data_IF_982803092827
#
_entry.id   IF_982803092827
#
_cell.length_a   1.000
_cell.length_b   1.000
_cell.length_c   1.000
_cell.angle_alpha   90.00
_cell.angle_beta   90.00
_cell.angle_gamma   90.00
#
_symmetry.space_group_name_H-M   'P 1'
#
loop_
_entity.id
_entity.type
_entity.pdbx_description
1 polymer ?
#
# COMPACT_ATOMS: atom_id res chain seq x y z
N UNK A 1 -0.36 7.75 9.78
CA UNK A 1 0.41 7.13 8.76
C UNK A 1 -0.66 6.18 7.92
N UNK A 2 0.27 6.12 6.95
CA UNK A 2 -0.69 5.63 5.62
C UNK A 2 -1.16 4.27 5.84
N UNK A 3 -2.59 4.20 5.41
CA UNK A 3 -3.07 3.44 5.24
C UNK A 3 -3.62 2.70 3.80
N UNK A 4 -5.00 2.40 3.36
CA UNK A 4 -5.02 1.65 1.87
C UNK A 4 -5.62 3.32 1.19
N UNK A 5 -6.71 3.69 1.76
CA UNK A 5 -6.69 5.87 0.94
C UNK A 5 -5.41 6.37 0.88
N UNK A 6 -4.56 6.65 1.66
CA UNK A 6 -3.63 7.18 1.54
C UNK A 6 -2.19 6.57 0.29
N UNK A 7 -2.39 5.17 0.83
CA UNK A 7 -1.21 4.51 -0.20
C UNK A 7 -1.76 4.45 -1.82
N UNK A 8 -3.10 4.38 -1.93
CA UNK A 8 -3.91 4.63 -3.54
C UNK A 8 -3.52 5.85 -3.77
N UNK A 9 -3.79 6.74 -3.02
CA UNK A 9 -3.79 8.27 -3.81
C UNK A 9 -1.71 8.43 -4.67
N UNK A 10 -0.73 8.31 -3.10
CA UNK A 10 0.82 7.90 -3.81
C UNK A 10 0.75 6.97 -5.01
N UNK A 11 0.14 6.10 -4.74
CA UNK A 11 0.34 5.14 -6.27
C UNK A 11 -0.04 5.83 -7.53
N UNK A 12 -1.20 6.76 -7.10
CA UNK A 12 -2.09 6.87 -8.52
C UNK A 12 -0.66 8.53 -8.85
N UNK A 13 -0.49 9.33 -7.93
CA UNK A 13 0.44 10.24 -8.34
C UNK A 13 1.59 10.10 -8.97
N UNK A 14 2.11 9.05 -8.17
CA UNK A 14 3.20 8.12 -8.74
C UNK A 14 3.57 7.05 -10.07
N UNK A 15 1.96 6.78 -10.39
CA UNK A 15 1.63 6.29 -11.96
C UNK A 15 2.10 7.37 -13.09
N UNK A 16 1.06 8.59 -12.61
CA UNK A 16 1.33 9.56 -13.50
C UNK A 16 2.72 10.18 -13.73
N UNK A 17 3.33 9.70 -12.60
CA UNK A 17 4.90 10.81 -12.78
C UNK A 17 5.89 9.57 -13.60
N UNK A 18 5.63 8.55 -13.40
CA UNK A 18 6.93 7.38 -13.60
C UNK A 18 6.21 6.99 -14.95
N UNK A 19 4.92 6.54 -15.16
CA UNK A 19 4.41 5.55 -16.29
C UNK A 19 5.12 6.62 -17.76
N UNK A 20 5.30 4.79 -18.74
CA UNK A 20 6.39 5.79 -19.93
C UNK A 20 7.76 6.04 -20.13
N UNK A 21 8.47 6.31 -18.42
CA UNK A 21 10.03 7.23 -18.58
C UNK A 21 10.39 5.93 -18.18
N UNK A 22 11.88 6.26 -18.70
CA UNK A 22 13.26 5.59 -18.33
C UNK A 22 13.73 5.30 -17.20
N UNK A 23 13.71 4.60 -16.40
CA UNK A 23 14.67 4.45 -15.27
C UNK A 23 16.24 4.50 -15.22
N UNK A 24 17.03 5.71 -15.43
CA UNK A 24 18.44 4.76 -15.83
C UNK A 24 19.18 4.27 -14.69
N UNK A 25 18.86 5.30 -13.33
CA UNK A 25 19.68 4.39 -12.46
C UNK A 25 18.80 4.72 -10.98
N UNK A 26 19.82 3.75 -10.05
CA UNK A 26 19.56 4.10 -8.28
C UNK A 26 19.81 3.95 -7.66
N UNK A 27 19.76 5.13 -6.38
CA UNK A 27 21.22 5.29 -5.57
C UNK A 27 20.52 5.16 -4.58
N UNK A 28 21.60 4.49 -3.55
CA UNK A 28 21.05 4.42 -2.14
C UNK A 28 21.37 5.28 -1.53
N UNK A 29 20.22 6.49 -0.73
CA UNK A 29 20.78 7.78 -0.36
C UNK A 29 21.39 7.66 1.35
N UNK A 30 20.60 7.32 2.40
CA UNK A 30 20.43 7.23 3.61
C UNK A 30 19.90 6.00 4.30
N UNK A 31 20.16 6.18 5.44
CA UNK A 31 19.18 4.96 6.26
C UNK A 31 19.46 3.67 5.92
N UNK A 32 18.53 2.73 6.81
CA UNK A 32 18.89 1.50 6.81
C UNK A 32 19.45 0.71 5.55
N UNK A 33 19.16 1.57 4.56
CA UNK A 33 19.34 0.91 3.20
C UNK A 33 21.30 0.96 2.30
N UNK A 34 21.74 1.66 3.40
CA UNK A 34 23.31 1.84 3.62
C UNK A 34 24.08 0.25 3.88
N UNK A 35 23.79 -0.16 5.08
CA UNK A 35 24.02 -0.94 5.63
C UNK A 35 23.37 -2.09 5.28
N UNK A 36 22.59 -1.92 4.65
CA UNK A 36 21.12 -3.70 4.15
C UNK A 36 20.72 -2.93 2.90
N UNK A 37 20.95 -3.17 1.75
CA UNK A 37 20.39 -2.74 0.84
C UNK A 37 19.12 -3.39 0.41
N UNK A 38 18.01 -2.97 -0.54
CA UNK A 38 16.55 -3.10 -0.13
C UNK A 38 17.23 -5.09 -1.51
N UNK A 39 16.18 -5.91 -1.49
CA UNK A 39 16.65 -7.16 -1.48
C UNK A 39 16.35 -7.11 -2.87
N UNK A 40 17.11 -7.75 -4.36
CA UNK A 40 17.10 -7.73 -5.31
C UNK A 40 17.64 -6.46 -6.09
N UNK A 41 18.27 -5.98 -5.63
CA UNK A 41 18.91 -4.29 -6.16
C UNK A 41 19.72 -4.20 -6.98
N UNK A 42 21.03 -5.66 -6.72
CA UNK A 42 21.99 -5.60 -7.54
C UNK A 42 21.72 -6.23 -9.02
N UNK A 43 20.66 -6.82 -9.15
CA UNK A 43 20.15 -7.49 -10.46
C UNK A 43 19.34 -6.69 -11.10
N UNK A 44 18.71 -5.67 -10.21
CA UNK A 44 17.87 -4.30 -10.90
C UNK A 44 18.77 -3.44 -11.80
N UNK A 45 20.30 -3.30 -11.14
CA UNK A 45 20.97 -2.79 -11.88
C UNK A 45 21.64 -3.16 -12.66
N UNK A 46 22.02 -4.21 -12.84
CA UNK A 46 22.26 -4.85 -14.19
C UNK A 46 21.84 -4.68 -15.48
N UNK A 47 20.55 -4.60 -14.91
CA UNK A 47 19.10 -4.22 -16.24
C UNK A 47 19.01 -3.29 -16.64
N UNK A 48 19.43 -1.79 -15.70
CA UNK A 48 19.11 -0.87 -16.00
C UNK A 48 19.85 0.13 -17.54
N UNK A 49 19.55 0.88 -18.23
CA UNK A 49 18.25 1.76 -18.36
C UNK A 49 17.01 0.68 -19.16
N UNK A 50 16.20 0.82 -17.97
CA UNK A 50 14.46 0.20 -18.49
C UNK A 50 13.65 1.07 -18.47
N UNK A 51 12.79 0.64 -19.82
CA UNK A 51 11.48 1.55 -19.70
C UNK A 51 10.23 1.19 -18.27
N UNK A 52 9.83 2.09 -17.91
CA UNK A 52 8.78 1.63 -16.36
C UNK A 52 6.95 1.82 -17.45
N UNK A 53 6.39 0.29 -16.95
CA UNK A 53 5.42 0.37 -18.02
C UNK A 53 4.28 1.44 -17.31
N UNK A 54 4.36 1.03 -15.82
CA UNK A 54 3.72 1.97 -14.95
C UNK A 54 3.56 1.63 -13.01
N UNK A 55 2.46 2.34 -12.41
CA UNK A 55 2.51 2.02 -11.07
C UNK A 55 1.08 1.28 -10.76
N UNK A 56 1.18 0.70 -9.48
CA UNK A 56 -0.50 0.13 -9.07
C UNK A 56 -0.13 0.21 -7.33
N UNK A 57 -1.45 -0.15 -6.74
CA UNK A 57 -1.56 -0.32 -5.42
C UNK A 57 -2.40 -1.47 -5.02
N UNK A 58 -2.36 -2.20 -4.81
CA UNK A 58 -3.54 -2.99 -3.78
C UNK A 58 -3.45 -2.56 -2.44
N UNK A 59 -4.63 -1.95 -1.81
CA UNK A 59 -4.60 -2.18 -0.67
C UNK A 59 -3.54 -0.86 0.18
N UNK A 60 -2.65 -1.47 1.26
CA UNK A 60 -0.87 -0.82 1.01
C UNK A 60 -0.12 -1.44 0.33
N UNK A 61 0.43 -2.08 -0.52
CA UNK A 61 0.75 -2.62 -1.00
C UNK A 61 1.19 -2.10 -2.57
N UNK A 62 2.31 -0.86 -2.94
CA UNK A 62 2.67 -0.52 -4.43
C UNK A 62 3.37 -1.16 -4.84
N UNK A 63 3.39 -0.96 -6.00
CA UNK A 63 4.36 -1.53 -6.97
C UNK A 63 4.37 -0.65 -8.42
N UNK A 64 5.82 -1.05 -9.07
CA UNK A 64 6.39 -0.53 -10.48
C UNK A 64 6.63 -2.07 -11.39
N UNK A 65 5.85 -2.02 -12.43
CA UNK A 65 6.33 -2.65 -13.59
C UNK A 65 7.35 -2.14 -14.81
N UNK A 66 8.17 -2.33 -14.63
CA UNK A 66 9.65 -2.35 -15.07
C UNK A 66 9.61 -3.50 -16.14
N UNK A 67 9.44 -3.32 -17.96
CA UNK A 67 9.91 -4.38 -19.03
C UNK A 67 8.16 -5.24 -18.78
N UNK A 68 9.02 -6.74 -19.37
CA UNK A 68 7.95 -7.42 -18.76
C UNK A 68 8.47 -8.52 -17.56
N UNK A 69 9.45 -8.50 -16.91
CA UNK A 69 9.67 -9.21 -16.12
C UNK A 69 10.30 -8.55 -14.94
N UNK A 70 10.88 -7.21 -14.55
CA UNK A 70 10.76 -6.52 -12.93
C UNK A 70 9.71 -5.93 -12.85
N UNK A 71 9.40 -5.82 -11.38
CA UNK A 71 9.13 -5.03 -10.31
C UNK A 71 9.62 -4.51 -9.21
N UNK A 72 9.07 -3.29 -8.74
CA UNK A 72 9.59 -2.72 -7.71
C UNK A 72 8.51 -2.64 -6.77
N UNK A 73 8.96 -3.54 -5.29
CA UNK A 73 7.45 -3.78 -4.32
C UNK A 73 8.00 -2.41 -3.37
N UNK A 74 6.64 -1.81 -3.13
CA UNK A 74 6.77 -0.83 -1.62
C UNK A 74 5.77 -1.21 -1.14
N UNK A 75 6.03 -0.54 0.17
CA UNK A 75 5.25 -0.49 1.91
C UNK A 75 5.51 0.82 1.92
N UNK A 76 4.66 1.59 2.73
CA UNK A 76 4.88 3.11 3.36
C UNK A 76 5.32 2.57 4.88
N UNK A 77 4.72 1.93 5.28
CA UNK A 77 5.00 1.39 6.73
C UNK A 77 4.26 2.62 7.43
N UNK A 78 4.98 3.49 8.46
CA UNK A 78 4.08 4.28 9.45
C UNK A 78 4.44 5.57 8.48
N UNK A 79 5.31 6.18 8.11
CA UNK A 79 6.35 7.25 7.86
C UNK A 79 6.67 7.09 6.27
N UNK A 80 6.72 6.16 5.48
CA UNK A 80 6.93 6.36 4.38
C UNK A 80 6.12 6.69 3.06
N UNK A 81 6.87 7.76 2.35
CA UNK A 81 5.93 8.30 1.00
C UNK A 81 6.97 8.23 0.13
N UNK A 82 6.26 8.76 -0.81
CA UNK A 82 6.69 9.77 -2.87
C UNK A 82 6.69 10.84 -2.73
N UNK A 83 7.92 11.21 -3.72
CA UNK A 83 8.10 12.58 -3.39
C UNK A 83 8.86 12.76 -4.77
N UNK A 84 8.81 14.06 -5.63
CA UNK A 84 9.68 14.25 -7.14
C UNK A 84 11.02 15.16 -6.25
N UNK A 85 11.08 15.63 -5.10
CA UNK A 85 11.82 16.66 -4.35
C UNK A 85 12.53 15.80 -2.93
N UNK A 86 13.33 15.97 -2.97
CA UNK A 86 14.63 15.22 -2.08
C UNK A 86 13.90 15.80 -0.98
N UNK A 87 13.75 14.57 0.17
CA UNK A 87 13.46 15.44 1.79
C UNK A 87 14.73 14.86 2.74
N UNK A 88 15.14 15.35 4.19
CA UNK A 88 16.17 15.06 4.50
C UNK A 88 16.01 13.69 4.81
N UNK A 89 14.90 12.56 5.11
CA UNK A 89 14.19 11.57 4.89
C UNK A 89 13.72 10.19 3.50
N UNK A 90 14.80 11.05 2.78
CA UNK A 90 14.94 10.52 1.51
C UNK A 90 16.06 9.18 1.86
N UNK A 91 15.52 8.23 1.26
CA UNK A 91 16.41 6.78 1.26
C UNK A 91 16.88 6.53 0.16
N UNK A 92 16.33 5.97 -1.08
CA UNK A 92 16.70 5.85 -2.19
C UNK A 92 15.68 6.78 -3.41
N UNK A 93 16.74 6.98 -4.40
CA UNK A 93 16.80 8.12 -5.04
C UNK A 93 16.86 6.99 -6.34
N UNK A 94 15.46 7.09 -7.33
CA UNK A 94 15.46 6.65 -8.33
C UNK A 94 15.33 7.63 -9.78
N UNK A 95 16.57 7.45 -10.82
CA UNK A 95 16.90 8.50 -11.55
C UNK A 95 16.23 8.32 -13.03
N UNK A 96 15.79 9.19 -13.42
CA UNK A 96 14.42 8.83 -14.33
C UNK A 96 14.71 9.61 -15.68
N UNK A 97 14.67 9.40 -16.57
CA UNK A 97 14.92 10.43 -17.77
C UNK A 97 14.42 12.08 -17.82
N UNK A 98 13.66 12.60 -17.11
CA UNK A 98 13.27 13.56 -17.11
C UNK A 98 13.15 14.40 -15.47
N UNK A 99 13.89 13.35 -14.64
CA UNK A 99 14.16 13.95 -13.43
C UNK A 99 13.70 12.90 -12.17
N UNK A 100 14.37 13.05 -10.82
CA UNK A 100 14.35 11.93 -10.22
C UNK A 100 13.08 11.67 -9.32
N UNK A 101 12.96 10.40 -9.07
CA UNK A 101 12.03 10.58 -7.62
C UNK A 101 12.17 9.80 -6.69
N UNK A 102 12.02 9.88 -5.24
CA UNK A 102 12.63 9.39 -3.88
C UNK A 102 11.90 8.54 -3.16
N UNK A 103 12.24 8.04 -2.96
CA UNK A 103 11.50 6.85 -1.43
C UNK A 103 11.89 7.46 -0.42
N UNK A 104 10.74 8.06 0.59
CA UNK A 104 11.01 8.62 1.93
C UNK A 104 10.58 7.87 2.96
N UNK A 105 11.37 7.93 3.91
CA UNK A 105 10.89 7.31 5.30
C UNK A 105 11.64 7.68 6.43
N UNK A 106 11.23 8.27 7.17
CA UNK A 106 11.68 8.51 8.28
C UNK A 106 11.94 7.73 9.56
N UNK A 107 11.11 6.80 10.07
CA UNK A 107 11.07 5.42 11.17
C UNK A 107 11.99 4.61 10.10
N UNK A 108 11.88 4.50 8.86
CA UNK A 108 12.33 2.71 8.19
C UNK A 108 11.71 1.42 8.63
N UNK A 109 10.57 1.97 8.70
CA UNK A 109 9.25 0.42 8.90
C UNK A 109 8.68 0.54 7.73
N UNK A 110 9.07 1.16 6.57
CA UNK A 110 8.51 1.03 5.14
C UNK A 110 9.51 -0.05 4.12
N UNK A 111 9.02 -0.78 3.16
CA UNK A 111 9.84 -1.11 2.88
C UNK A 111 10.07 -1.53 1.26
N UNK A 112 11.24 -1.69 0.53
CA UNK A 112 11.82 -1.33 -0.63
C UNK A 112 12.07 -3.25 -1.04
N UNK A 113 11.29 -3.51 -2.14
CA UNK A 113 12.10 -5.20 -2.81
C UNK A 113 11.76 -4.90 -4.52
N UNK A 114 12.98 -5.12 -4.73
CA UNK A 114 13.29 -6.05 -6.22
C UNK A 114 13.40 -7.09 -6.49
N UNK A 115 12.35 -7.08 -7.41
CA UNK A 115 11.84 -8.94 -8.11
C UNK A 115 11.71 -8.77 -9.18
N UNK A 116 12.48 -10.12 -9.57
CA UNK A 116 12.61 -10.59 -10.71
C UNK A 116 11.76 -11.58 -11.02
N UNK A 117 10.90 -11.60 -12.37
CA UNK A 117 9.89 -12.94 -12.50
C UNK A 117 7.99 -12.28 -13.16
N UNK A 118 7.81 -12.63 -14.25
CA UNK A 118 6.53 -12.28 -14.13
C UNK A 118 5.49 -12.54 -13.59
N UNK A 119 5.54 -13.55 -13.17
CA UNK A 119 4.45 -14.26 -12.34
C UNK A 119 4.50 -13.86 -10.62
N UNK A 120 5.74 -13.17 -10.22
CA UNK A 120 5.75 -13.18 -9.18
C UNK A 120 4.52 -11.83 -8.70
N UNK A 121 4.91 -11.20 -9.21
CA UNK A 121 4.30 -9.79 -8.85
C UNK A 121 2.45 -10.36 -9.38
N UNK A 122 2.35 -11.27 -10.10
CA UNK A 122 0.80 -11.68 -9.88
C UNK A 122 0.13 -12.78 -8.82
N UNK A 123 1.39 -13.76 -8.15
CA UNK A 123 1.40 -14.63 -7.00
C UNK A 123 1.05 -13.91 -5.73
N UNK A 124 2.02 -12.31 -5.87
CA UNK A 124 1.81 -11.85 -4.74
C UNK A 124 0.14 -10.80 -4.62
N UNK A 125 0.01 -10.86 -5.85
CA UNK A 125 -1.36 -9.88 -5.54
C UNK A 125 -2.37 -10.80 -5.41
N UNK A 126 -2.79 -12.44 -5.63
CA UNK A 126 -3.67 -13.35 -5.36
C UNK A 126 -3.35 -13.50 -4.17
N UNK A 127 -2.00 -13.63 -3.18
CA UNK A 127 -2.17 -13.78 -1.71
C UNK A 127 -2.99 -12.96 -1.34
N UNK A 128 -3.20 -11.54 -1.81
CA UNK A 128 -3.42 -10.75 -0.76
C UNK A 128 -5.20 -10.96 -1.16
N UNK A 129 -5.83 -10.29 0.29
CA UNK A 129 -7.14 -10.05 0.14
C UNK A 129 -7.81 -9.43 -0.91
N UNK A 130 -9.25 -8.76 -1.60
CA UNK A 130 -9.40 -7.83 -2.26
C UNK A 130 -9.41 -6.56 -1.35
N UNK A 131 -9.02 -5.49 -2.15
CA UNK A 131 -9.15 -4.43 -1.57
C UNK A 131 -10.16 -3.86 -1.58
N UNK A 132 -10.55 -3.69 -0.37
CA UNK A 132 -11.77 -2.80 -0.07
C UNK A 132 -12.29 -1.27 -0.75
N UNK A 133 -11.00 -0.77 -1.32
CA UNK A 133 -11.38 0.32 -1.67
C UNK A 133 -11.66 0.31 -3.45
N UNK A 134 -10.66 -0.60 -3.98
CA UNK A 134 -10.75 -0.77 -5.30
C UNK A 134 -11.78 -1.35 -5.87
N UNK A 135 -12.63 -2.10 -5.06
CA UNK A 135 -13.62 -3.54 -5.51
C UNK A 135 -14.74 -3.28 -4.65
N UNK A 136 -15.60 -3.28 -5.28
CA UNK A 136 -17.18 -3.83 -4.90
C UNK A 136 -17.36 -5.17 -3.92
N UNK A 137 -16.45 -5.20 -3.28
CA UNK A 137 -17.05 -6.57 -2.35
C UNK A 137 -18.47 -6.99 -2.00
N UNK A 138 -19.10 -7.91 -2.19
CA UNK A 138 -20.44 -8.69 -2.05
C UNK A 138 -20.02 -8.64 -0.44
N UNK A 139 -21.12 -8.71 0.36
CA UNK A 139 -21.21 -9.40 1.66
C UNK A 139 -21.10 -10.83 1.48
N UNK A 140 -21.13 -11.77 0.62
CA UNK A 140 -21.11 -13.06 0.63
C UNK A 140 -19.35 -13.52 0.46
N UNK A 141 -18.95 -12.65 0.21
CA UNK A 141 -17.16 -12.69 -0.20
C UNK A 141 -16.33 -12.16 0.98
N UNK A 142 -16.59 -10.93 1.44
CA UNK A 142 -16.19 -10.26 2.91
C UNK A 142 -16.72 -11.24 3.90
N UNK A 143 -17.64 -11.70 3.94
CA UNK A 143 -17.80 -12.92 5.06
C UNK A 143 -17.08 -14.57 5.05
N UNK A 144 -17.22 -14.50 3.58
CA UNK A 144 -16.12 -15.91 3.33
C UNK A 144 -14.45 -15.24 3.75
N UNK A 145 -14.34 -13.82 3.37
CA UNK A 145 -12.78 -14.10 3.72
C UNK A 145 -12.58 -13.78 4.94
N UNK A 146 -13.60 -13.25 5.95
CA UNK A 146 -13.47 -13.45 7.49
C UNK A 146 -13.83 -14.36 7.83
N UNK A 147 -14.58 -15.33 7.68
CA UNK A 147 -15.35 -17.03 8.23
C UNK A 147 -14.19 -17.95 8.23
N UNK A 148 -12.74 -17.53 7.25
CA UNK A 148 -11.87 -18.39 6.98
C UNK A 148 -11.15 -18.48 8.21
N UNK A 149 -11.30 -17.32 8.85
CA UNK A 149 -11.02 -17.11 10.60
C UNK A 149 -11.30 -16.85 12.11
N UNK A 150 -12.43 -18.31 12.04
CA UNK A 150 -13.61 -18.27 12.85
C UNK A 150 -13.35 -17.17 14.07
N UNK A 151 -11.90 -17.77 14.89
CA UNK A 151 -11.39 -17.63 16.19
C UNK A 151 -10.91 -16.91 16.38
N UNK A 152 -10.20 -15.53 15.50
CA UNK A 152 -9.83 -14.77 14.98
C UNK A 152 -10.34 -13.45 15.87
N UNK A 153 -9.85 -12.41 16.81
CA UNK A 153 -10.52 -11.18 16.89
C UNK A 153 -11.06 -10.23 16.33
N UNK A 154 -12.27 -9.96 15.85
CA UNK A 154 -12.18 -9.22 14.64
C UNK A 154 -11.44 -8.25 13.99
N UNK A 155 -10.64 -7.13 14.85
CA UNK A 155 -9.43 -6.43 14.70
C UNK A 155 -8.88 -6.84 14.50
N UNK A 156 -8.21 -8.33 14.62
CA UNK A 156 -7.22 -8.98 14.13
C UNK A 156 -7.60 -9.20 12.58
N UNK A 157 -8.66 -10.19 12.17
CA UNK A 157 -8.76 -10.64 10.78
C UNK A 157 -9.06 -9.53 9.91
N UNK A 158 -9.64 -8.33 10.24
CA UNK A 158 -9.81 -7.38 8.87
C UNK A 158 -8.02 -6.43 9.38
N UNK A 159 -7.62 -6.52 9.35
CA UNK A 159 -6.44 -5.72 9.84
C UNK A 159 -5.02 -6.65 9.08
N UNK A 160 -5.78 -7.90 8.74
CA UNK A 160 -4.65 -9.01 7.84
C UNK A 160 -5.20 -8.66 6.14
N UNK A 161 -3.76 -7.85 5.92
CA UNK A 161 -4.07 -8.08 4.16
C UNK A 161 -4.65 -8.88 3.52
N UNK A 162 -4.10 -10.73 3.84
CA UNK A 162 -4.24 -11.63 3.20
C UNK A 162 -6.33 -11.97 3.27
N UNK A 163 -6.76 -11.33 4.31
CA UNK A 163 -8.01 -11.53 4.57
C UNK A 163 -8.81 -10.63 3.52
N UNK A 164 -8.51 -9.08 3.84
CA UNK A 164 -8.82 -7.87 3.00
C UNK A 164 -7.80 -6.93 3.39
N UNK A 165 -7.59 -6.26 1.99
CA UNK A 165 -6.37 -5.36 1.98
C UNK A 165 -7.27 -3.93 2.00
N UNK A 166 -5.69 -2.74 2.66
CA UNK A 166 -5.87 -1.56 2.87
C UNK A 166 -6.52 -1.40 4.43
N UNK A 167 -7.64 -2.08 5.10
CA UNK A 167 -7.65 -1.66 6.34
C UNK A 167 -6.01 -1.38 7.17
N UNK A 168 -6.18 -0.55 7.85
CA UNK A 168 -5.22 -0.46 9.12
C UNK A 168 -5.97 0.29 10.57
N UNK A 169 -5.55 0.93 11.27
CA UNK A 169 -5.81 1.21 12.45
C UNK A 169 -6.86 2.06 12.77
N UNK A 170 -6.89 3.16 11.82
CA UNK A 170 -7.92 3.94 11.91
C UNK A 170 -8.90 3.75 11.08
N UNK A 171 -8.78 3.27 10.17
CA UNK A 171 -10.20 2.61 9.41
C UNK A 171 -10.53 1.25 10.51
N UNK A 172 -10.32 0.94 11.10
CA UNK A 172 -10.09 -0.66 11.68
C UNK A 172 -11.11 0.16 12.67
N UNK A 173 -10.88 1.14 13.80
CA UNK A 173 -11.22 1.48 14.65
C UNK A 173 -12.37 2.27 13.99
N UNK A 174 -12.70 3.19 13.13
CA UNK A 174 -13.39 3.83 12.95
C UNK A 174 -14.99 2.40 12.89
N UNK A 175 -14.81 2.02 11.80
CA UNK A 175 -15.46 1.03 11.14
C UNK A 175 -15.60 -0.10 11.87
N UNK A 176 -15.30 -0.55 13.23
CA UNK A 176 -15.99 -0.80 14.05
C UNK A 176 -17.18 -0.09 14.82
N UNK A 177 -16.57 1.29 15.52
CA UNK A 177 -17.44 2.06 16.29
C UNK A 177 -18.30 2.34 15.22
N UNK A 178 -18.54 2.52 13.86
CA UNK A 178 -19.67 2.91 13.46
C UNK A 178 -20.87 1.66 13.08
N UNK A 179 -20.30 0.30 13.09
CA UNK A 179 -20.76 -1.08 13.00
C UNK A 179 -21.35 -1.28 14.68
N UNK A 180 -21.16 -0.54 15.46
CA UNK A 180 -21.36 -1.10 16.97
C UNK A 180 -21.01 -2.12 17.15
N UNK A 181 -19.71 -2.88 16.47
CA UNK A 181 -18.97 -3.97 16.99
C UNK A 181 -17.82 -4.00 18.54
N UNK A 182 -18.12 -4.58 18.91
CA UNK A 182 -16.69 -4.46 20.43
C UNK A 182 -15.85 -5.13 19.65
N UNK A 183 -14.29 -4.66 19.42
CA UNK A 183 -12.92 -5.33 18.98
C UNK A 183 -12.84 -6.05 19.41
N UNK A 184 -13.59 -6.78 20.68
CA UNK A 184 -12.80 -8.17 21.41
C UNK A 184 -13.46 -9.22 21.01
N UNK A 185 -14.89 -9.31 20.51
CA UNK A 185 -15.60 -9.83 19.48
C UNK A 185 -14.50 -10.93 18.75
N UNK A 186 -15.12 -12.21 18.43
CA UNK A 186 -14.30 -13.52 17.29
C UNK A 186 -15.17 -12.79 16.64
N UNK A 187 -14.37 -13.26 15.26
CA UNK A 187 -15.68 -13.52 13.92
C UNK A 187 -16.74 -14.16 14.25
N UNK A 188 -16.40 -15.74 15.00
CA UNK A 188 -17.37 -16.39 14.83
C UNK A 188 -18.82 -15.97 15.60
N UNK A 189 -18.61 -14.94 16.66
CA UNK A 189 -19.64 -14.79 17.56
C UNK A 189 -20.58 -13.82 16.80
N UNK A 190 -20.55 -13.22 15.66
CA UNK A 190 -21.10 -12.23 14.53
C UNK A 190 -21.69 -12.43 13.79
N UNK A 191 -22.77 -11.80 14.03
CA UNK A 191 -24.13 -12.23 13.01
C UNK A 191 -23.89 -11.82 11.68
N UNK A 192 -24.49 -12.47 10.19
CA UNK A 192 -24.50 -12.03 8.93
C UNK A 192 -25.13 -10.20 8.79
N UNK A 193 -25.99 -10.04 9.88
CA UNK A 193 -26.56 -8.15 9.86
C UNK A 193 -25.18 -7.42 10.32
N UNK A 194 -24.10 -8.07 11.35
CA UNK A 194 -23.41 -7.53 11.91
C UNK A 194 -22.33 -7.13 10.79
N UNK A 195 -21.79 -8.24 10.37
CA UNK A 195 -20.45 -8.49 9.35
C UNK A 195 -21.17 -7.51 8.15
N UNK A 196 -22.47 -7.72 7.23
CA UNK A 196 -22.85 -6.56 6.74
C UNK A 196 -22.35 -5.08 6.55
N UNK A 197 -23.12 -4.74 8.35
CA UNK A 197 -22.98 -3.70 8.84
C UNK A 197 -21.16 -3.19 8.73
N UNK A 198 -20.04 -3.94 9.12
CA UNK A 198 -19.32 -4.16 8.85
C UNK A 198 -18.62 -3.52 7.72
N UNK A 199 -19.10 -4.36 6.75
CA UNK A 199 -18.89 -3.91 5.30
C UNK A 199 -18.66 -3.25 4.73
N UNK A 200 -19.82 -2.17 5.03
CA UNK A 200 -20.84 -1.30 4.81
C UNK A 200 -19.80 0.39 5.41
N UNK A 201 -19.49 -0.10 6.65
CA UNK A 201 -18.87 1.04 7.63
C UNK A 201 -17.41 0.61 6.69
N UNK A 202 -16.31 -0.21 6.63
CA UNK A 202 -15.62 0.09 5.98
C UNK A 202 -15.10 0.66 4.65
N UNK A 203 -15.88 0.73 3.60
CA UNK A 203 -16.22 0.77 2.56
C UNK A 203 -16.50 2.28 2.40
N UNK A 204 -17.25 3.03 3.32
CA UNK A 204 -17.54 4.07 3.74
C UNK A 204 -16.88 5.20 4.65
N UNK A 205 -15.81 4.39 5.46
CA UNK A 205 -14.64 5.77 5.78
C UNK A 205 -13.46 5.41 4.94
N UNK A 206 -13.10 4.20 3.89
CA UNK A 206 -12.30 4.38 3.55
C UNK A 206 -12.78 5.15 2.32
N UNK A 207 -14.01 5.55 1.45
CA UNK A 207 -14.16 6.43 0.60
C UNK A 207 -13.85 7.81 0.93
N UNK A 208 -14.67 8.04 1.98
CA UNK A 208 -14.84 9.46 2.85
C UNK A 208 -13.11 10.19 2.69
N UNK A 209 -12.34 8.84 3.28
CA UNK A 209 -10.99 9.26 3.90
C UNK A 209 -10.24 9.58 2.18
N UNK A 210 -10.25 9.04 0.94
CA UNK A 210 -9.77 8.97 -0.30
C UNK A 210 -10.55 10.19 -0.62
N UNK A 211 -11.57 10.72 -0.41
CA UNK A 211 -11.82 11.87 -1.15
C UNK A 211 -11.28 13.11 -0.39
N UNK A 212 -11.86 12.79 0.63
CA UNK A 212 -10.70 14.27 1.73
C UNK A 212 -9.44 13.95 1.38
N UNK A 213 -8.88 13.60 0.96
CA UNK A 213 -6.75 13.26 0.46
C UNK A 213 -6.56 12.61 1.70
N UNK A 214 -7.14 12.24 2.03
CA UNK A 214 -6.31 10.84 3.48
C UNK A 214 -6.90 11.08 4.81
N UNK A 215 -6.71 10.80 5.55
CA UNK A 215 -7.14 10.68 6.93
C UNK A 215 -6.62 12.57 7.70
N UNK A 216 -7.20 13.09 8.08
CA UNK A 216 -6.99 14.30 8.83
C UNK A 216 -5.72 14.39 9.69
N UNK A 217 -4.77 13.81 9.51
CA UNK A 217 -3.93 13.55 10.46
C UNK A 217 -2.60 14.32 10.27
N UNK A 218 -2.00 15.15 10.53
CA UNK A 218 -1.07 16.48 9.74
C UNK A 218 0.41 15.76 9.23
N UNK A 219 -0.32 14.55 8.45
CA UNK A 219 1.32 14.42 7.81
C UNK A 219 0.94 13.88 6.43
N UNK A 220 -0.24 13.93 6.16
CA UNK A 220 -0.07 14.05 4.71
C UNK A 220 -0.02 14.96 3.82
N UNK A 221 1.38 14.69 3.06
CA UNK A 221 1.71 15.94 2.02
C UNK A 221 1.65 15.33 0.82
N UNK A 222 0.60 15.72 -0.25
CA UNK A 222 0.92 15.57 -1.88
C UNK A 222 2.09 15.09 -2.11
N UNK A 223 2.42 14.36 -3.38
CA UNK A 223 3.36 13.95 -4.40
C UNK A 223 3.98 15.26 -4.28
N UNK A 224 3.47 16.51 -4.61
CA UNK A 224 4.16 17.99 -4.82
C UNK A 224 4.42 18.55 -3.92
N UNK A 225 3.91 18.26 -2.39
CA UNK A 225 4.27 18.86 -1.33
C UNK A 225 3.27 19.57 -0.77
N UNK A 226 1.63 19.65 -1.47
CA UNK A 226 1.07 20.70 -1.17
C UNK A 226 0.05 19.59 0.25
N UNK A 227 -0.21 20.80 1.45
CA UNK A 227 -1.09 20.25 2.07
C UNK A 227 -2.21 20.28 1.99
#
# INVERSE_FOLDING_TARGET
MPEGPECRKYGQDLARRISGKTLNSIEIMSGRYIKKPPTGIEVFNNHLPMSIVGAGTHGKFIYWILGEELSIWSTLGMTGSWSSDPTKHSRVKFILNDGPVYYNDQRNFGTLKFVRGKFQLIEKLKAMGPDMLAEDISDADFFKSLRAKPNWEITKAIMDQSIIAGVGNYIKSDSLWLAGISPKRTVASLTDQELSALNRSIKHIMRESFQSGGATIRTYKSFNGEE
#
